data_IF_791373899947
#
_entry.id   IF_791373899947
#
_cell.length_a   1.000
_cell.length_b   1.000
_cell.length_c   1.000
_cell.angle_alpha   90.00
_cell.angle_beta   90.00
_cell.angle_gamma   90.00
#
_symmetry.space_group_name_H-M   'P 1'
#
loop_
_entity.id
_entity.type
_entity.pdbx_description
1 polymer ?
#
# COMPACT_ATOMS: atom_id res chain seq x y z
N UNK A 1 -24.37 -14.53 14.43
CA UNK A 1 -23.04 -14.73 14.45
C UNK A 1 -22.08 -15.39 16.09
N UNK A 2 -23.13 -16.22 16.31
CA UNK A 2 -22.89 -16.74 17.38
C UNK A 2 -22.58 -18.31 17.63
N UNK A 3 -22.79 -19.24 16.73
CA UNK A 3 -22.79 -20.39 17.00
C UNK A 3 -21.60 -21.21 16.85
N UNK A 4 -20.63 -20.37 16.32
CA UNK A 4 -19.10 -21.22 16.08
C UNK A 4 -18.21 -20.88 16.93
N UNK A 5 -19.04 -19.58 17.95
CA UNK A 5 -17.56 -19.42 18.84
C UNK A 5 -17.62 -20.89 19.90
N UNK A 6 -18.51 -21.44 19.95
CA UNK A 6 -19.16 -22.52 20.97
C UNK A 6 -18.61 -23.37 20.60
N UNK A 7 -18.08 -23.76 19.06
CA UNK A 7 -17.60 -24.93 18.02
C UNK A 7 -16.40 -24.32 17.49
N UNK A 8 -15.33 -24.26 17.72
CA UNK A 8 -14.08 -24.42 17.30
C UNK A 8 -13.73 -25.85 15.92
N UNK A 9 -13.98 -25.05 15.04
CA UNK A 9 -13.38 -26.05 13.99
C UNK A 9 -12.57 -24.95 13.48
N UNK A 10 -11.47 -24.77 13.03
CA UNK A 10 -10.77 -23.96 12.49
C UNK A 10 -10.48 -24.17 10.84
N UNK A 11 -10.53 -25.34 10.36
CA UNK A 11 -10.21 -25.64 9.05
C UNK A 11 -11.90 -24.73 8.54
N UNK A 12 -12.98 -25.39 8.84
CA UNK A 12 -14.33 -24.38 8.57
C UNK A 12 -14.24 -23.22 8.16
N UNK A 13 -13.65 -22.34 9.55
CA UNK A 13 -13.44 -21.05 9.94
C UNK A 13 -12.15 -20.56 8.98
N UNK A 14 -11.56 -21.39 8.36
CA UNK A 14 -10.48 -20.37 7.16
C UNK A 14 -11.04 -20.93 5.63
N UNK A 15 -11.74 -22.24 5.70
CA UNK A 15 -12.18 -22.49 4.07
C UNK A 15 -13.72 -22.48 4.15
N UNK A 16 -14.31 -21.86 4.87
CA UNK A 16 -16.23 -21.40 4.75
C UNK A 16 -16.36 -19.93 5.40
N UNK A 17 -16.30 -19.67 6.55
CA UNK A 17 -16.80 -18.47 7.37
C UNK A 17 -15.71 -17.44 6.61
N UNK A 18 -14.62 -17.36 6.56
CA UNK A 18 -13.67 -16.03 6.20
C UNK A 18 -14.11 -15.65 4.16
N UNK A 19 -15.03 -16.70 3.61
CA UNK A 19 -14.78 -16.72 2.23
C UNK A 19 -16.25 -16.11 2.35
N UNK A 20 -17.35 -16.67 3.01
CA UNK A 20 -18.41 -16.14 3.32
C UNK A 20 -18.51 -14.37 4.28
N UNK A 21 -17.83 -14.21 4.95
CA UNK A 21 -17.36 -13.26 5.77
C UNK A 21 -17.09 -11.80 4.42
N UNK A 22 -16.39 -12.02 3.58
CA UNK A 22 -15.43 -11.48 2.81
C UNK A 22 -14.46 -10.72 3.54
N UNK A 23 -13.53 -9.61 2.79
CA UNK A 23 -12.60 -9.12 3.21
C UNK A 23 -12.20 -8.15 4.08
N UNK A 24 -11.02 -7.50 4.39
CA UNK A 24 -11.19 -6.22 5.71
C UNK A 24 -11.06 -6.76 6.88
N UNK A 25 -12.13 -5.28 7.35
CA UNK A 25 -12.40 -5.21 8.74
C UNK A 25 -13.40 -6.25 9.05
N UNK A 26 -14.59 -6.98 8.61
CA UNK A 26 -15.49 -8.13 8.90
C UNK A 26 -14.35 -9.28 9.24
N UNK A 27 -13.61 -9.81 8.15
CA UNK A 27 -12.43 -10.75 8.01
C UNK A 27 -11.69 -10.84 9.59
N UNK A 28 -10.93 -9.35 9.88
CA UNK A 28 -9.88 -9.42 11.06
C UNK A 28 -10.69 -9.19 12.01
N UNK A 29 -11.91 -9.34 12.02
CA UNK A 29 -12.93 -9.56 13.76
C UNK A 29 -12.76 -10.67 13.57
N UNK A 30 -13.60 -11.46 12.53
CA UNK A 30 -13.63 -13.02 12.92
C UNK A 30 -11.96 -13.69 13.43
N UNK A 31 -11.04 -13.22 12.79
CA UNK A 31 -9.83 -13.77 13.13
C UNK A 31 -9.13 -13.23 14.69
N UNK A 32 -9.84 -12.28 15.23
CA UNK A 32 -9.37 -12.09 16.48
C UNK A 32 -10.11 -13.24 17.43
N UNK A 33 -11.11 -13.63 17.15
CA UNK A 33 -11.78 -14.63 17.72
C UNK A 33 -11.47 -15.78 17.69
N UNK A 34 -10.87 -15.78 16.20
CA UNK A 34 -10.06 -17.38 16.30
C UNK A 34 -8.86 -17.53 16.63
N UNK A 35 -7.90 -16.42 16.41
CA UNK A 35 -7.13 -16.32 17.58
C UNK A 35 -6.89 -16.62 18.66
N UNK A 36 -7.57 -16.06 19.69
CA UNK A 36 -8.00 -16.20 21.25
C UNK A 36 -8.11 -17.74 21.11
N UNK A 37 -9.14 -18.44 20.36
CA UNK A 37 -9.48 -19.71 21.03
C UNK A 37 -8.68 -20.61 20.37
N UNK A 38 -7.53 -20.59 19.50
CA UNK A 38 -6.32 -21.34 19.22
C UNK A 38 -5.72 -21.19 20.24
N UNK A 39 -5.16 -19.96 20.65
CA UNK A 39 -4.33 -19.37 21.67
C UNK A 39 -4.64 -20.33 23.14
N UNK A 40 -6.37 -19.96 23.48
CA UNK A 40 -6.42 -21.01 24.84
C UNK A 40 -6.62 -22.40 24.37
N UNK A 41 -6.40 -23.06 23.40
CA UNK A 41 -6.41 -24.39 22.72
C UNK A 41 -5.19 -24.76 22.91
N UNK A 42 -4.11 -24.01 22.69
CA UNK A 42 -2.86 -24.28 22.40
C UNK A 42 -2.95 -25.17 21.32
N UNK A 43 -3.57 -24.65 19.82
CA UNK A 43 -3.21 -25.08 18.72
C UNK A 43 -2.61 -24.73 17.88
N UNK A 44 -0.99 -24.84 18.17
CA UNK A 44 0.00 -24.47 17.28
C UNK A 44 -0.06 -24.09 15.88
N UNK A 45 -0.41 -25.12 15.26
CA UNK A 45 -0.43 -24.62 13.62
C UNK A 45 -1.87 -23.14 13.17
N UNK A 46 -2.63 -23.26 14.21
CA UNK A 46 -3.66 -22.43 13.87
C UNK A 46 -3.46 -20.89 14.82
N UNK A 47 -2.53 -21.01 15.52
CA UNK A 47 -1.97 -19.94 16.19
C UNK A 47 -0.91 -18.87 15.43
N UNK A 48 -0.62 -20.09 14.38
CA UNK A 48 0.40 -19.21 13.17
C UNK A 48 -0.86 -18.65 12.30
N UNK A 49 -1.48 -19.75 11.57
CA UNK A 49 -2.31 -19.60 10.58
C UNK A 49 -2.79 -18.34 10.47
N UNK A 50 -3.93 -18.34 11.39
CA UNK A 50 -5.19 -17.09 12.14
C UNK A 50 -4.32 -15.83 11.98
N UNK A 51 -2.81 -15.63 12.63
CA UNK A 51 -2.05 -13.89 12.54
C UNK A 51 -1.42 -13.81 11.46
N UNK A 52 -1.26 -15.13 10.72
CA UNK A 52 -0.76 -14.72 9.69
C UNK A 52 -1.92 -14.04 8.32
N UNK A 53 -2.97 -14.94 8.82
CA UNK A 53 -3.92 -14.73 7.60
C UNK A 53 -4.42 -13.01 7.99
N UNK A 54 -4.86 -12.55 9.50
CA UNK A 54 -4.84 -11.25 10.41
C UNK A 54 -3.94 -10.64 9.35
N UNK A 55 -2.86 -10.63 9.51
CA UNK A 55 -1.46 -9.87 8.72
C UNK A 55 -1.88 -9.64 7.13
N UNK A 56 -2.14 -10.41 6.54
CA UNK A 56 -2.65 -10.74 5.12
C UNK A 56 -3.86 -9.88 4.99
N UNK A 57 -4.99 -9.50 5.90
CA UNK A 57 -5.91 -8.77 5.82
C UNK A 57 -6.10 -7.42 5.83
N UNK A 58 -5.06 -6.88 6.79
CA UNK A 58 -4.56 -5.73 7.03
C UNK A 58 -3.82 -5.12 5.87
N UNK A 59 -2.98 -6.20 5.42
CA UNK A 59 -1.93 -5.43 4.22
C UNK A 59 -2.48 -5.09 2.97
N UNK A 60 -3.63 -5.94 2.56
CA UNK A 60 -4.24 -6.45 0.88
C UNK A 60 -5.88 -5.28 1.25
N UNK A 61 -6.00 -5.56 2.59
CA UNK A 61 -7.69 -4.82 2.40
C UNK A 61 -7.59 -3.72 3.33
N UNK A 62 -6.68 -3.37 4.39
CA UNK A 62 -6.68 -2.64 5.26
C UNK A 62 -5.81 -1.49 5.11
N UNK A 63 -5.25 -0.55 5.60
CA UNK A 63 -3.94 0.41 5.74
C UNK A 63 -2.81 0.02 6.26
N UNK A 64 -2.46 -1.45 6.33
CA UNK A 64 -1.31 -1.59 7.56
C UNK A 64 -1.35 -1.94 8.36
N UNK A 65 -2.04 -1.00 9.78
CA UNK A 65 -1.45 -0.68 10.83
C UNK A 65 -1.84 -1.60 11.85
N UNK A 66 -2.86 -2.37 11.92
CA UNK A 66 -3.49 -3.83 12.61
C UNK A 66 -1.98 -4.82 12.20
N UNK A 67 -1.66 -4.49 11.43
CA UNK A 67 -0.33 -5.82 10.78
C UNK A 67 1.21 -5.32 11.69
N UNK A 68 1.14 -4.31 12.13
CA UNK A 68 2.48 -3.50 12.98
C UNK A 68 1.70 -4.11 14.27
N UNK A 69 0.71 -4.15 14.89
CA UNK A 69 0.74 -4.68 16.40
C UNK A 69 0.76 -6.17 16.04
N UNK A 70 -0.18 -6.87 15.25
CA UNK A 70 -0.06 -8.15 15.17
C UNK A 70 1.22 -9.16 15.08
N UNK A 71 1.82 -8.07 14.41
CA UNK A 71 3.40 -8.59 14.11
C UNK A 71 4.50 -9.45 14.80
N UNK A 72 4.67 -8.45 16.26
CA UNK A 72 5.08 -8.84 17.60
C UNK A 72 4.94 -10.24 17.96
N UNK A 73 3.71 -10.63 18.00
CA UNK A 73 3.03 -11.58 18.39
C UNK A 73 3.45 -12.79 17.86
N UNK A 74 3.11 -12.68 16.40
CA UNK A 74 3.50 -13.85 15.05
C UNK A 74 4.90 -13.83 15.72
N UNK A 75 5.90 -12.96 15.46
CA UNK A 75 7.34 -12.53 15.54
C UNK A 75 8.16 -13.68 16.85
N UNK A 76 7.19 -13.84 17.69
CA UNK A 76 7.58 -14.56 19.27
C UNK A 76 6.95 -15.78 18.91
N UNK A 77 5.94 -16.21 18.22
CA UNK A 77 5.39 -16.90 18.24
C UNK A 77 6.96 -18.63 17.33
N UNK A 78 7.20 -17.75 16.06
CA UNK A 78 7.90 -17.97 15.80
C UNK A 78 9.05 -18.82 16.49
N UNK A 79 9.55 -17.12 16.88
CA UNK A 79 10.82 -17.89 17.93
C UNK A 79 10.93 -19.32 19.56
N UNK A 80 9.91 -18.89 19.50
CA UNK A 80 9.04 -20.32 20.33
C UNK A 80 9.34 -21.22 19.39
N UNK A 81 8.15 -21.39 18.54
CA UNK A 81 8.24 -22.84 18.07
C UNK A 81 9.03 -22.60 16.95
N UNK A 82 10.28 -22.88 16.36
CA UNK A 82 10.92 -22.59 15.74
C UNK A 82 11.43 -23.92 14.39
N UNK A 83 10.55 -24.69 14.86
CA UNK A 83 10.66 -26.20 14.53
C UNK A 83 8.92 -26.18 14.21
N UNK A 84 8.28 -25.44 13.91
CA UNK A 84 7.06 -25.52 13.85
C UNK A 84 6.59 -26.29 11.94
N UNK A 85 6.25 -27.16 11.63
CA UNK A 85 6.07 -27.78 10.37
C UNK A 85 4.95 -26.63 9.98
N UNK A 86 5.58 -25.97 8.50
CA UNK A 86 4.61 -25.28 7.89
C UNK A 86 3.29 -26.26 7.14
N UNK A 87 2.11 -25.23 7.05
CA UNK A 87 1.01 -25.59 6.34
C UNK A 87 1.02 -25.85 5.52
N UNK A 88 0.43 -27.10 4.78
CA UNK A 88 0.21 -27.28 3.37
C UNK A 88 -0.36 -26.42 2.42
N UNK A 89 -1.18 -25.42 2.75
CA UNK A 89 -2.05 -24.32 1.67
C UNK A 89 -0.25 -23.56 1.40
N UNK A 90 0.58 -23.50 1.41
CA UNK A 90 1.59 -22.69 1.18
C UNK A 90 3.06 -22.95 1.05
N UNK A 91 3.84 -22.65 0.55
CA UNK A 91 4.89 -23.21 -0.09
C UNK A 91 6.15 -23.42 1.08
N UNK A 92 5.95 -22.89 2.50
CA UNK A 92 6.68 -23.23 3.38
C UNK A 92 7.16 -24.28 4.16
N UNK A 93 8.67 -24.75 4.17
CA UNK A 93 8.56 -25.85 4.96
C UNK A 93 8.10 -25.79 6.62
N UNK A 94 8.75 -24.66 7.20
CA UNK A 94 8.50 -24.02 8.53
C UNK A 94 7.39 -23.16 8.49
N UNK A 95 6.39 -22.90 9.57
CA UNK A 95 6.07 -21.43 9.98
C UNK A 95 6.85 -20.34 10.18
N UNK A 96 8.19 -20.73 10.87
CA UNK A 96 9.11 -19.15 11.14
C UNK A 96 9.46 -18.87 9.22
N UNK A 97 9.48 -19.65 8.24
CA UNK A 97 9.17 -19.09 6.95
C UNK A 97 8.80 -18.01 6.60
N UNK A 98 6.95 -18.41 6.28
CA UNK A 98 6.33 -18.09 6.66
C UNK A 98 6.21 -16.64 7.25
N UNK A 99 6.64 -16.99 8.27
CA UNK A 99 6.39 -15.62 9.24
C UNK A 99 7.72 -14.32 9.03
N UNK A 100 9.22 -14.78 8.27
CA UNK A 100 9.73 -13.92 7.45
C UNK A 100 9.01 -13.38 5.99
N UNK A 101 8.45 -13.79 5.37
CA UNK A 101 7.41 -13.83 4.66
C UNK A 101 6.44 -12.34 4.90
N UNK A 102 5.74 -12.42 6.23
CA UNK A 102 4.98 -11.39 6.32
C UNK A 102 5.63 -10.15 6.92
N UNK A 103 6.89 -10.44 7.67
CA UNK A 103 8.34 -9.97 8.28
C UNK A 103 8.27 -8.46 6.86
N UNK A 104 8.06 -8.89 5.59
CA UNK A 104 8.67 -7.79 4.74
C UNK A 104 7.76 -6.81 4.48
N UNK A 105 6.29 -7.27 4.67
CA UNK A 105 4.92 -6.11 5.16
C UNK A 105 5.13 -5.45 6.03
N UNK A 106 5.93 -5.12 6.96
CA UNK A 106 6.82 -4.45 8.08
C UNK A 106 8.12 -3.39 7.40
N UNK A 107 8.28 -4.39 6.88
CA UNK A 107 9.63 -3.54 6.12
C UNK A 107 9.06 -2.36 4.95
N UNK A 108 7.71 -2.87 4.37
CA UNK A 108 7.23 -1.93 3.47
C UNK A 108 6.77 -0.93 4.33
N UNK A 109 5.54 -1.21 4.86
CA UNK A 109 5.37 -0.21 6.35
C UNK A 109 6.22 0.65 7.02
N UNK A 110 7.24 0.66 6.69
CA UNK A 110 8.70 1.55 7.08
C UNK A 110 8.65 3.06 6.50
N UNK A 111 7.90 2.27 5.95
CA UNK A 111 7.93 4.13 4.43
C UNK A 111 6.50 4.77 4.55
N UNK A 112 5.39 4.14 4.84
CA UNK A 112 3.98 4.72 5.15
C UNK A 112 3.76 5.30 6.79
N UNK A 113 4.41 5.00 7.65
CA UNK A 113 4.23 5.33 9.35
C UNK A 113 5.38 6.37 9.66
N UNK A 114 5.48 7.88 9.72
CA UNK A 114 6.23 8.16 9.93
C UNK A 114 6.56 8.49 11.91
N UNK A 115 5.22 7.60 11.97
CA UNK A 115 5.34 6.83 14.15
C UNK A 115 6.80 6.17 13.96
N UNK A 116 6.91 4.84 13.73
CA UNK A 116 7.94 4.06 13.34
C UNK A 116 9.50 5.29 13.58
N UNK A 117 9.59 4.64 14.04
CA UNK A 117 11.21 5.71 14.33
C UNK A 117 12.17 5.41 13.50
N UNK A 118 13.15 6.31 12.69
CA UNK A 118 14.24 5.95 12.26
C UNK A 118 15.53 4.92 12.29
N UNK A 119 15.48 4.85 14.00
CA UNK A 119 16.05 4.10 14.22
C UNK A 119 15.80 2.82 14.62
N UNK A 120 14.01 2.40 14.92
CA UNK A 120 13.12 0.92 14.91
C UNK A 120 13.25 0.68 13.03
N UNK A 121 13.16 1.20 12.05
CA UNK A 121 12.81 1.26 11.26
C UNK A 121 14.42 0.33 10.72
N UNK A 122 15.59 0.80 11.14
CA UNK A 122 17.00 0.44 10.94
C UNK A 122 16.92 -1.07 11.64
N UNK A 123 16.62 -0.92 12.98
CA UNK A 123 16.71 -2.19 13.61
C UNK A 123 15.76 -3.14 12.96
N UNK A 124 14.48 -2.98 12.38
CA UNK A 124 13.46 -4.20 11.51
C UNK A 124 14.73 -4.73 10.48
N UNK A 125 15.17 -3.66 9.68
CA UNK A 125 15.95 -4.00 8.24
C UNK A 125 16.99 -4.65 8.90
N UNK A 126 17.58 -4.25 9.96
CA UNK A 126 18.98 -5.43 10.50
C UNK A 126 18.17 -6.79 11.02
N UNK A 127 17.23 -6.90 11.59
CA UNK A 127 16.80 -8.00 12.37
C UNK A 127 16.37 -9.17 11.47
N UNK A 128 15.37 -8.31 10.04
CA UNK A 128 15.28 -8.88 8.85
C UNK A 128 16.41 -9.85 8.49
N UNK A 129 17.19 -8.86 8.09
CA UNK A 129 18.98 -9.30 7.60
C UNK A 129 19.69 -10.03 8.24
N UNK A 130 19.28 -10.47 9.54
CA UNK A 130 19.99 -11.75 10.30
C UNK A 130 19.69 -13.07 10.13
N UNK A 131 18.15 -12.70 10.19
CA UNK A 131 17.04 -13.97 9.81
C UNK A 131 17.34 -14.63 8.55
N UNK A 132 17.01 -13.66 8.05
CA UNK A 132 17.36 -14.45 6.57
C UNK A 132 18.51 -15.59 6.37
N UNK A 133 20.05 -14.07 6.63
CA UNK A 133 21.10 -14.86 6.66
C UNK A 133 21.46 -16.56 7.50
N UNK A 134 20.54 -16.23 8.97
CA UNK A 134 20.21 -18.08 9.65
C UNK A 134 19.54 -18.64 9.10
N UNK A 135 18.34 -18.38 7.96
CA UNK A 135 18.01 -19.45 7.51
C UNK A 135 18.05 -19.76 6.11
N UNK A 136 19.59 -19.25 5.52
CA UNK A 136 19.94 -19.61 4.36
C UNK A 136 19.56 -18.82 3.15
N UNK A 137 18.38 -18.06 3.68
CA UNK A 137 17.57 -17.02 2.62
C UNK A 137 18.38 -16.15 1.54
N UNK A 138 18.51 -16.06 0.66
CA UNK A 138 18.76 -15.03 -0.28
C UNK A 138 18.44 -13.59 0.49
N UNK A 139 19.48 -12.59 0.46
CA UNK A 139 19.13 -11.07 0.56
C UNK A 139 19.04 -10.26 -0.48
N UNK A 140 18.54 -10.92 -1.21
CA UNK A 140 17.95 -10.00 -2.59
C UNK A 140 16.61 -9.67 -1.79
N UNK A 141 15.54 -9.97 -1.47
CA UNK A 141 14.67 -9.59 -0.65
C UNK A 141 14.61 -8.26 0.34
N UNK A 142 15.94 -8.37 1.02
CA UNK A 142 16.41 -7.37 2.11
C UNK A 142 16.93 -6.09 1.26
N UNK A 143 17.92 -6.45 -0.01
CA UNK A 143 18.05 -5.00 -0.63
C UNK A 143 16.62 -4.85 -1.96
N UNK A 144 15.82 -5.07 -1.97
CA UNK A 144 14.81 -4.93 -2.41
C UNK A 144 13.75 -4.32 -2.17
N UNK A 145 13.59 -4.20 -0.43
CA UNK A 145 13.13 -3.34 0.64
C UNK A 145 14.03 -2.02 0.51
N UNK A 146 15.22 -2.33 0.84
CA UNK A 146 16.02 -1.19 1.22
C UNK A 146 16.04 -0.22 0.30
N UNK A 147 15.70 -0.87 -0.70
CA UNK A 147 15.62 -0.02 -2.82
C UNK A 147 14.23 1.01 -2.40
N UNK A 148 13.29 0.36 -2.17
CA UNK A 148 11.80 1.05 -2.01
C UNK A 148 12.22 2.00 -0.18
N UNK A 149 12.46 1.77 0.54
CA UNK A 149 12.42 2.87 2.02
C UNK A 149 13.86 3.75 1.59
N UNK A 150 15.01 3.44 1.05
CA UNK A 150 15.79 4.60 1.07
C UNK A 150 15.60 5.31 -0.43
N UNK A 151 14.33 5.26 -1.36
CA UNK A 151 14.24 6.10 -2.34
C UNK A 151 14.20 7.84 -2.29
N UNK A 152 13.98 7.89 -1.24
CA UNK A 152 13.11 8.90 -0.96
C UNK A 152 14.16 10.03 0.45
N UNK A 153 14.89 9.17 0.64
CA UNK A 153 16.11 9.36 1.63
C UNK A 153 17.39 9.54 1.48
N UNK A 154 17.78 8.64 0.36
CA UNK A 154 19.06 8.39 -0.07
C UNK A 154 18.77 7.58 -1.07
N UNK A 155 18.83 8.52 -2.54
CA UNK A 155 18.46 7.84 -3.25
C UNK A 155 19.84 6.92 -4.13
N UNK A 156 21.27 7.84 -4.01
CA UNK A 156 22.07 6.95 -4.36
C UNK A 156 22.31 5.53 -3.70
N UNK A 157 22.06 5.30 -2.98
CA UNK A 157 21.62 4.15 -1.41
C UNK A 157 20.94 3.80 -2.10
N UNK A 158 19.82 3.89 -2.27
CA UNK A 158 18.46 3.30 -3.03
C UNK A 158 18.89 2.35 -3.91
N UNK A 159 19.49 3.64 -5.42
CA UNK A 159 19.84 2.88 -6.21
C UNK A 159 20.95 1.57 -6.24
N UNK A 160 21.85 1.60 -5.35
CA UNK A 160 23.31 0.76 -4.63
C UNK A 160 22.28 -0.52 -4.34
N UNK A 161 21.15 -0.07 -3.96
CA UNK A 161 20.56 -1.65 -3.48
C UNK A 161 20.04 -1.94 -4.52
N UNK A 162 19.04 -1.47 -5.38
CA UNK A 162 18.45 -1.79 -6.57
C UNK A 162 19.19 -2.96 -7.38
N UNK A 163 20.64 -2.40 -7.67
CA UNK A 163 21.83 -3.18 -8.36
C UNK A 163 22.37 -4.60 -7.51
N UNK A 164 22.50 -4.24 -6.08
CA UNK A 164 22.39 -5.86 -5.44
C UNK A 164 21.74 -6.40 -5.55
N UNK A 165 19.93 -6.51 -5.59
CA UNK A 165 18.95 -7.21 -5.54
C UNK A 165 18.97 -7.52 -7.07
N UNK A 166 19.13 -7.10 -8.03
CA UNK A 166 19.07 -7.58 -9.43
C UNK A 166 20.26 -8.60 -9.60
N UNK A 167 21.46 -8.08 -8.75
CA UNK A 167 22.38 -10.12 -8.61
C UNK A 167 22.38 -10.66 -7.83
N UNK A 168 21.60 -10.76 -6.89
CA UNK A 168 21.65 -12.19 -5.88
C UNK A 168 20.51 -12.62 -6.51
N UNK A 169 20.99 -14.41 -6.24
CA UNK A 169 20.31 -15.69 -6.82
C UNK A 169 18.81 -15.07 -6.35
N UNK A 170 17.78 -15.47 -6.61
CA UNK A 170 16.11 -16.27 -6.34
C UNK A 170 16.26 -17.20 -5.65
N UNK A 171 15.37 -17.37 -4.81
CA UNK A 171 15.24 -18.80 -3.59
C UNK A 171 13.36 -18.40 -3.78
N UNK A 172 13.50 -19.49 -3.12
CA UNK A 172 12.11 -19.86 -2.32
C UNK A 172 11.35 -18.61 -1.40
N UNK A 173 12.21 -17.50 -1.04
CA UNK A 173 11.70 -16.46 0.16
C UNK A 173 11.50 -14.84 -1.28
N UNK A 174 12.21 -15.92 -2.77
CA UNK A 174 11.93 -14.27 -3.58
C UNK A 174 10.49 -14.29 -3.66
N UNK A 175 9.83 -12.80 -3.99
CA UNK A 175 8.99 -12.52 -4.59
C UNK A 175 8.05 -13.06 -6.29
N UNK A 176 7.40 -13.63 -6.76
CA UNK A 176 7.21 -13.83 -7.78
C UNK A 176 7.64 -13.02 -8.77
N UNK A 177 8.42 -13.91 -10.13
CA UNK A 177 8.99 -12.75 -11.01
C UNK A 177 8.76 -11.86 -11.85
N UNK A 178 6.75 -11.70 -11.65
CA UNK A 178 6.13 -10.89 -12.12
C UNK A 178 6.18 -9.08 -11.16
N UNK A 179 6.47 -9.64 -9.93
CA UNK A 179 6.41 -8.37 -9.09
C UNK A 179 7.85 -7.95 -9.15
N UNK A 180 8.87 -8.50 -9.00
CA UNK A 180 10.23 -8.23 -9.06
C UNK A 180 10.25 -7.76 -10.57
N UNK A 181 9.81 -7.95 -11.78
CA UNK A 181 9.59 -7.03 -13.12
C UNK A 181 8.96 -6.00 -12.58
N UNK A 182 8.17 -5.77 -12.23
CA UNK A 182 7.03 -4.23 -11.75
C UNK A 182 8.28 -3.22 -10.84
N UNK A 183 8.99 -3.69 -10.10
CA UNK A 183 10.11 -2.96 -9.75
C UNK A 183 11.08 -2.61 -10.70
N UNK A 184 11.65 -3.40 -11.62
CA UNK A 184 12.67 -3.13 -12.29
C UNK A 184 11.51 -1.83 -13.67
N UNK A 185 10.81 -2.29 -13.63
CA UNK A 185 9.78 -0.93 -14.64
C UNK A 185 9.80 -0.20 -13.67
N UNK A 186 9.62 0.22 -12.89
CA UNK A 186 9.46 1.03 -12.23
C UNK A 186 10.94 2.15 -11.72
N UNK A 187 11.53 0.99 -11.50
CA UNK A 187 13.19 2.04 -11.65
C UNK A 187 13.35 2.62 -12.73
N UNK A 188 13.46 1.98 -14.25
CA UNK A 188 13.27 2.90 -15.17
C UNK A 188 13.03 3.69 -16.02
N UNK A 189 11.42 3.75 -15.12
CA UNK A 189 10.26 4.69 -15.35
C UNK A 189 10.96 6.01 -14.76
N UNK A 190 11.12 5.85 -13.47
CA UNK A 190 12.01 7.23 -12.08
C UNK A 190 13.33 7.36 -13.08
N UNK A 191 14.21 6.94 -13.79
CA UNK A 191 15.18 7.42 -14.40
C UNK A 191 14.93 8.02 -15.95
N UNK A 192 13.59 8.01 -16.08
CA UNK A 192 13.38 7.93 -17.63
C UNK A 192 13.62 7.50 -18.81
N UNK A 193 13.97 6.12 -18.10
CA UNK A 193 14.45 5.39 -19.63
C UNK A 193 13.37 4.45 -19.88
N UNK A 194 12.60 5.03 -20.51
CA UNK A 194 11.20 4.85 -20.92
C UNK A 194 10.87 3.78 -22.09
N UNK A 195 12.03 3.82 -22.77
CA UNK A 195 12.24 2.66 -23.48
C UNK A 195 12.62 1.18 -23.06
N UNK A 196 13.31 1.22 -21.76
CA UNK A 196 13.70 0.31 -21.13
C UNK A 196 12.73 -0.12 -20.85
N UNK A 197 11.85 0.32 -20.04
CA UNK A 197 10.74 0.36 -18.99
C UNK A 197 9.44 -0.74 -20.29
N UNK A 198 9.23 0.21 -21.22
CA UNK A 198 8.06 -0.65 -22.50
C UNK A 198 8.75 -1.99 -22.92
N UNK A 199 10.16 -2.44 -22.66
CA UNK A 199 10.90 -3.65 -23.23
C UNK A 199 10.50 -4.42 -22.18
N UNK A 200 10.72 -4.17 -20.94
CA UNK A 200 10.35 -5.18 -19.67
C UNK A 200 8.99 -5.52 -19.50
N UNK A 201 8.02 -4.42 -20.00
CA UNK A 201 6.80 -4.40 -19.30
C UNK A 201 5.74 -5.25 -20.70
N UNK A 202 6.22 -5.93 -21.61
CA UNK A 202 5.97 -6.51 -22.88
C UNK A 202 6.09 -8.18 -21.48
N UNK A 203 6.67 -8.57 -21.02
CA UNK A 203 6.33 -9.55 -20.07
C UNK A 203 5.24 -9.78 -19.46
N UNK A 204 4.89 -8.93 -18.80
CA UNK A 204 3.15 -8.77 -17.93
C UNK A 204 2.09 -8.28 -19.34
N UNK A 205 2.32 -7.72 -19.87
CA UNK A 205 1.55 -7.07 -20.93
C UNK A 205 1.01 -8.48 -21.90
N UNK A 206 1.97 -9.66 -22.20
CA UNK A 206 1.88 -10.92 -22.45
C UNK A 206 1.17 -12.08 -22.03
N UNK A 207 1.16 -11.70 -20.35
CA UNK A 207 0.78 -12.71 -19.28
C UNK A 207 1.64 -13.85 -19.47
N UNK A 208 2.99 -13.40 -19.39
CA UNK A 208 3.59 -14.32 -19.51
C UNK A 208 4.51 -14.28 -18.19
N UNK A 209 4.56 -13.19 -17.37
CA UNK A 209 4.53 -13.34 -15.73
C UNK A 209 3.18 -12.96 -15.56
N UNK A 210 2.64 -13.27 -14.62
CA UNK A 210 1.77 -13.21 -14.07
C UNK A 210 1.84 -13.08 -12.30
N UNK A 211 0.93 -12.42 -11.54
CA UNK A 211 1.00 -12.31 -10.20
C UNK A 211 -0.84 -12.63 -9.64
N UNK A 212 -1.20 -12.80 -8.37
CA UNK A 212 -2.62 -12.53 -7.64
C UNK A 212 -2.85 -13.65 -8.34
N UNK A 213 -4.26 -13.76 -7.28
CA UNK A 213 -4.98 -15.27 -7.42
C UNK A 213 -5.89 -15.28 -8.64
N UNK A 214 -6.84 -15.66 -8.56
CA UNK A 214 -7.75 -16.45 -9.74
C UNK A 214 -7.60 -15.67 -11.34
N UNK A 215 -7.53 -14.18 -11.36
CA UNK A 215 -7.63 -13.49 -12.41
C UNK A 215 -6.34 -13.27 -12.67
N UNK A 216 -5.09 -13.20 -12.11
CA UNK A 216 -3.89 -13.42 -12.21
C UNK A 216 -3.24 -12.02 -13.36
N UNK A 217 -4.03 -10.64 -12.37
CA UNK A 217 -3.47 -9.66 -12.76
C UNK A 217 -3.20 -8.59 -12.41
N UNK A 218 -2.66 -9.08 -10.77
CA UNK A 218 -2.27 -8.04 -9.69
C UNK A 218 -1.11 -7.28 -10.26
N UNK A 219 -0.04 -8.27 -11.38
CA UNK A 219 1.00 -7.65 -11.60
C UNK A 219 0.46 -6.48 -13.32
N UNK A 220 -0.06 -6.59 -13.83
CA UNK A 220 -0.62 -5.88 -14.55
C UNK A 220 -1.15 -4.61 -13.75
N UNK A 221 -2.47 -4.86 -13.41
CA UNK A 221 -2.31 -3.82 -12.76
C UNK A 221 -1.39 -2.85 -12.12
N UNK A 222 -0.53 -3.10 -11.57
CA UNK A 222 0.78 -2.48 -10.48
C UNK A 222 1.50 -1.74 -11.73
N UNK A 223 1.79 -2.84 -12.90
CA UNK A 223 2.56 -1.74 -14.44
C UNK A 223 1.70 -1.22 -14.58
N UNK A 224 0.65 -1.08 -14.53
CA UNK A 224 -0.79 0.21 -14.95
C UNK A 224 -0.60 1.40 -14.56
N UNK A 225 -0.51 1.26 -13.44
CA UNK A 225 -0.37 2.19 -12.18
C UNK A 225 0.74 3.20 -12.30
N UNK A 226 1.97 2.25 -12.01
CA UNK A 226 3.08 3.32 -12.67
C UNK A 226 3.62 3.49 -13.81
N UNK A 227 2.74 2.91 -14.90
CA UNK A 227 2.95 4.33 -15.95
C UNK A 227 1.68 5.06 -15.90
N UNK A 228 0.38 5.07 -15.41
CA UNK A 228 -0.30 6.39 -15.28
C UNK A 228 0.40 7.06 -14.10
N UNK A 229 1.27 7.14 -13.28
CA UNK A 229 1.95 7.96 -12.33
C UNK A 229 3.09 8.46 -13.52
N UNK A 230 3.40 7.66 -13.95
CA UNK A 230 4.66 8.66 -14.99
C UNK A 230 4.12 9.35 -16.06
N UNK A 231 2.84 9.11 -16.26
CA UNK A 231 2.25 9.93 -17.14
C UNK A 231 1.66 11.01 -16.92
N UNK A 232 1.29 11.24 -15.49
CA UNK A 232 0.77 12.33 -14.74
C UNK A 232 2.15 13.49 -14.37
N UNK A 233 3.21 12.63 -13.86
CA UNK A 233 4.26 13.27 -13.23
C UNK A 233 5.02 14.69 -14.78
N UNK A 234 4.87 14.11 -15.94
CA UNK A 234 4.77 14.14 -17.54
C UNK A 234 4.21 15.35 -18.25
N UNK A 235 2.88 15.32 -17.51
CA UNK A 235 1.83 16.23 -17.74
C UNK A 235 1.00 15.47 -18.40
N UNK A 236 1.58 14.46 -19.07
CA UNK A 236 0.67 13.95 -20.49
C UNK A 236 -0.40 13.16 -19.88
N UNK A 237 -1.76 14.46 -19.81
CA UNK A 237 -2.69 13.53 -18.72
C UNK A 237 -3.96 12.58 -19.09
N UNK A 238 -3.92 12.55 -21.03
CA UNK A 238 -4.63 11.75 -21.27
C UNK A 238 -4.14 10.91 -21.69
N UNK A 239 -2.62 10.47 -21.80
CA UNK A 239 -2.15 8.90 -21.42
C UNK A 239 -2.11 8.64 -20.24
N UNK A 240 -2.41 9.19 -18.78
CA UNK A 240 -2.82 8.85 -17.66
C UNK A 240 -4.07 8.57 -17.74
N UNK A 241 -4.95 9.54 -18.09
CA UNK A 241 -6.11 8.92 -18.26
C UNK A 241 -6.93 7.75 -18.93
N UNK A 242 -5.88 7.20 -20.20
CA UNK A 242 -5.95 6.20 -20.70
C UNK A 242 -5.63 4.82 -19.78
N UNK A 243 -4.52 4.92 -19.11
CA UNK A 243 -4.10 3.79 -17.95
C UNK A 243 -4.77 3.73 -16.41
N UNK A 244 -5.72 4.77 -16.10
CA UNK A 244 -6.50 4.76 -14.72
C UNK A 244 -7.96 3.96 -15.37
N UNK A 245 -8.60 4.48 -16.55
CA UNK A 245 -9.87 3.69 -17.39
C UNK A 245 -9.20 2.16 -17.46
N UNK A 246 -8.18 1.61 -17.58
CA UNK A 246 -7.67 0.13 -17.48
C UNK A 246 -7.54 0.31 -15.83
N UNK A 247 -7.00 0.78 -15.04
CA UNK A 247 -7.04 -0.09 -13.98
C UNK A 247 -8.50 0.34 -13.43
N UNK A 248 -9.45 1.34 -13.20
CA UNK A 248 -10.50 1.40 -12.53
C UNK A 248 -11.99 -0.05 -13.04
N UNK A 249 -11.48 -0.49 -14.20
CA UNK A 249 -11.91 -1.72 -15.05
C UNK A 249 -11.42 -2.87 -14.27
N UNK A 250 -10.55 -3.26 -14.10
CA UNK A 250 -10.23 -4.27 -13.34
C UNK A 250 -9.55 -4.53 -12.06
N UNK A 251 -9.67 -3.90 -11.28
CA UNK A 251 -10.16 -3.48 -10.14
C UNK A 251 -10.81 -4.57 -9.31
N UNK A 252 -9.83 -5.59 -8.15
CA UNK A 252 -10.40 -6.93 -7.37
C UNK A 252 -10.67 -6.43 -6.24
N UNK A 253 -10.78 -5.25 -5.74
CA UNK A 253 -11.13 -5.25 -4.23
C UNK A 253 -9.82 -4.93 -3.18
N UNK A 254 -8.92 -5.67 -3.59
CA UNK A 254 -7.66 -5.36 -2.76
C UNK A 254 -7.50 -3.20 -2.71
N UNK A 255 -6.85 -3.15 -1.72
CA UNK A 255 -6.83 -1.75 -1.69
C UNK A 255 -5.69 -0.90 -2.56
N UNK A 256 -5.00 -1.66 -2.41
CA UNK A 256 -3.26 -1.32 -3.44
C UNK A 256 -3.68 -0.72 -4.89
N UNK A 257 -4.93 -1.13 -5.53
CA UNK A 257 -5.58 -0.92 -6.76
C UNK A 257 -6.93 0.02 -6.94
N UNK A 258 -6.86 0.08 -5.38
CA UNK A 258 -8.15 1.47 -5.05
C UNK A 258 -7.75 2.98 -5.41
N UNK A 259 -6.90 3.41 -6.31
CA UNK A 259 -6.00 4.21 -6.13
C UNK A 259 -7.03 5.51 -6.85
N UNK A 260 -8.38 5.83 -6.45
CA UNK A 260 -9.34 6.61 -6.82
C UNK A 260 -8.92 8.41 -6.39
N UNK A 261 -7.67 8.75 -5.85
CA UNK A 261 -7.19 9.61 -5.51
C UNK A 261 -6.38 9.94 -6.93
N UNK A 262 -5.76 9.42 -7.52
CA UNK A 262 -4.64 9.57 -8.55
C UNK A 262 -5.89 9.42 -9.97
N UNK A 263 -7.27 8.91 -10.21
CA UNK A 263 -7.83 8.51 -11.05
C UNK A 263 -8.82 10.44 -10.66
N UNK A 264 -8.78 10.95 -9.47
CA UNK A 264 -9.35 12.39 -9.56
C UNK A 264 -8.15 13.62 -10.19
N UNK A 265 -7.17 12.94 -9.97
CA UNK A 265 -5.84 13.88 -10.39
C UNK A 265 -6.07 13.72 -12.12
N UNK A 266 -5.96 12.90 -12.26
CA UNK A 266 -6.03 12.27 -14.13
C UNK A 266 -6.97 12.79 -14.54
N UNK A 267 -8.93 13.12 -13.46
CA UNK A 267 -9.94 13.76 -14.11
C UNK A 267 -10.04 15.03 -13.81
N UNK A 268 -9.16 15.76 -13.07
CA UNK A 268 -8.91 17.56 -12.59
C UNK A 268 -8.44 17.92 -13.95
N UNK A 269 -7.62 17.68 -14.58
CA UNK A 269 -6.99 18.22 -15.59
C UNK A 269 -7.83 17.74 -16.63
N UNK A 270 -8.39 16.84 -17.24
CA UNK A 270 -9.15 16.41 -18.68
C UNK A 270 -10.82 16.57 -18.24
N UNK A 271 -11.50 16.66 -17.23
CA UNK A 271 -12.95 16.28 -16.89
C UNK A 271 -13.19 16.80 -15.66
N UNK A 272 -13.04 18.03 -14.99
CA UNK A 272 -13.18 18.58 -13.80
C UNK A 272 -14.61 17.92 -13.22
N UNK A 273 -15.36 17.82 -13.98
CA UNK A 273 -16.68 17.13 -13.22
C UNK A 273 -17.14 15.33 -12.97
N UNK A 274 -16.32 15.09 -13.84
CA UNK A 274 -15.77 13.76 -12.99
C UNK A 274 -14.93 13.36 -12.04
N UNK A 275 -13.58 14.00 -11.80
CA UNK A 275 -13.50 14.64 -10.99
C UNK A 275 -13.79 15.01 -9.48
N UNK A 276 -14.64 16.03 -9.68
CA UNK A 276 -15.89 16.52 -8.54
C UNK A 276 -16.38 15.28 -7.97
N UNK A 277 -16.99 14.82 -8.87
CA UNK A 277 -17.91 12.96 -8.70
C UNK A 277 -17.25 12.51 -7.65
N UNK A 278 -15.62 11.99 -8.41
CA UNK A 278 -14.76 11.01 -7.45
C UNK A 278 -14.88 11.35 -5.88
N UNK A 279 -14.38 12.72 -5.95
CA UNK A 279 -13.99 13.21 -4.26
C UNK A 279 -15.36 13.18 -3.65
N UNK A 280 -16.64 13.60 -4.52
CA UNK A 280 -17.70 13.48 -3.47
C UNK A 280 -18.21 12.02 -3.10
N UNK A 281 -17.68 10.88 -3.71
CA UNK A 281 -17.95 9.65 -3.36
C UNK A 281 -17.38 9.09 -3.00
N UNK A 282 -15.48 9.70 -2.33
CA UNK A 282 -14.75 8.84 -1.32
C UNK A 282 -14.25 9.40 -0.22
N UNK A 283 -14.78 10.87 -0.22
CA UNK A 283 -14.26 12.05 0.71
C UNK A 283 -14.23 11.51 1.92
N UNK A 284 -15.06 10.54 2.21
CA UNK A 284 -15.70 10.53 3.70
C UNK A 284 -14.60 9.08 4.25
N UNK A 285 -14.29 7.85 3.27
CA UNK A 285 -13.38 7.44 3.33
C UNK A 285 -12.21 7.58 3.54
N UNK A 286 -11.04 8.70 2.95
CA UNK A 286 -10.31 9.22 2.98
C UNK A 286 -9.89 10.02 4.27
N UNK A 287 -11.13 10.56 4.95
CA UNK A 287 -10.87 11.29 6.41
C UNK A 287 -10.77 10.14 7.35
N UNK A 288 -11.05 8.86 7.18
CA UNK A 288 -11.06 7.72 8.02
C UNK A 288 -9.89 7.02 7.78
N UNK A 289 -9.25 7.34 6.85
CA UNK A 289 -7.76 6.65 6.84
C UNK A 289 -6.52 6.87 7.99
N UNK A 290 -6.03 6.12 8.10
CA UNK A 290 -5.25 6.20 9.53
C UNK A 290 -3.49 6.20 8.82
N UNK A 291 -3.11 5.11 7.90
CA UNK A 291 -2.07 5.38 6.80
C UNK A 291 -1.60 7.08 6.56
N UNK A 292 -0.12 7.59 7.60
CA UNK A 292 -0.05 8.59 7.56
C UNK A 292 0.27 9.08 5.75
N UNK A 293 0.81 7.72 5.15
CA UNK A 293 1.81 8.14 3.39
C UNK A 293 0.54 8.23 2.56
N UNK A 294 -0.73 7.30 2.76
CA UNK A 294 -1.51 7.45 2.55
C UNK A 294 -2.44 8.66 2.64
N UNK A 295 -2.56 9.60 4.01
CA UNK A 295 -2.88 10.82 4.07
C UNK A 295 -2.09 11.76 3.47
N UNK A 296 -1.07 11.58 3.18
CA UNK A 296 -0.26 12.56 2.48
C UNK A 296 -0.49 12.94 0.97
N UNK A 297 -1.06 11.41 0.57
CA UNK A 297 -0.64 11.66 -1.38
C UNK A 297 -2.30 11.72 -1.36
N UNK A 298 -3.12 11.13 -0.61
CA UNK A 298 -4.43 11.76 -0.52
C UNK A 298 -4.57 13.53 -0.35
N UNK A 299 -3.81 13.43 0.35
CA UNK A 299 -4.14 14.87 0.45
C UNK A 299 -3.66 16.37 -0.21
N UNK A 300 -2.48 15.64 -1.14
CA UNK A 300 -1.67 16.38 -2.36
C UNK A 300 -2.47 16.53 -3.01
N UNK A 301 -2.91 15.01 -3.67
CA UNK A 301 -4.15 14.44 -4.81
C UNK A 301 -5.31 15.39 -4.80
N UNK A 302 -6.20 15.73 -3.48
CA UNK A 302 -7.24 16.85 -3.25
C UNK A 302 -6.82 18.18 -3.60
N UNK A 303 -5.47 18.19 -2.67
CA UNK A 303 -5.23 20.28 -3.15
C UNK A 303 -4.86 20.96 -4.91
N UNK A 304 -4.25 19.44 -5.40
CA UNK A 304 -4.11 19.45 -6.91
C UNK A 304 -5.57 19.68 -7.66
N UNK A 305 -6.56 18.67 -7.07
CA UNK A 305 -8.11 18.67 -7.54
C UNK A 305 -8.90 20.65 -7.63
N UNK A 306 -8.56 20.68 -5.90
CA UNK A 306 -9.36 22.05 -5.60
C UNK A 306 -8.67 22.68 -6.23
N UNK A 307 -7.55 23.32 -7.01
CA UNK A 307 -6.90 24.05 -7.22
C UNK A 307 -7.35 24.29 -8.63
N UNK A 308 -7.64 22.96 -9.46
CA UNK A 308 -7.99 23.01 -10.66
C UNK A 308 -9.46 23.07 -11.06
N UNK A 309 -10.48 22.49 -9.54
CA UNK A 309 -11.84 23.21 -9.77
C UNK A 309 -11.96 24.45 -9.14
N UNK A 310 -11.44 25.38 -8.74
CA UNK A 310 -11.18 26.83 -8.53
C UNK A 310 -11.03 27.25 -9.86
N UNK A 311 -10.17 26.98 -10.90
CA UNK A 311 -9.96 27.22 -11.82
C UNK A 311 -10.51 27.17 -12.91
N UNK A 312 -11.48 25.86 -12.95
CA UNK A 312 -12.50 25.67 -13.91
C UNK A 312 -14.37 26.34 -13.55
N UNK A 313 -14.21 26.52 -12.62
CA UNK A 313 -15.45 27.45 -12.25
C UNK A 313 -15.45 28.61 -12.29
N UNK A 314 -16.53 29.08 -12.66
CA UNK A 314 -16.73 30.91 -12.85
C UNK A 314 -17.45 31.35 -11.39
N UNK A 315 -17.23 30.70 -10.21
CA UNK A 315 -17.90 31.01 -8.80
C UNK A 315 -16.52 30.67 -7.72
N UNK A 316 -16.57 30.89 -6.65
CA UNK A 316 -15.55 30.60 -5.44
C UNK A 316 -16.11 29.49 -4.70
N UNK A 317 -17.18 29.05 -5.00
CA UNK A 317 -17.54 28.25 -4.03
C UNK A 317 -18.04 27.01 -4.79
N UNK A 318 -18.63 26.04 -4.15
CA UNK A 318 -19.11 24.71 -4.66
C UNK A 318 -19.75 23.70 -3.42
N UNK A 319 -20.75 23.13 -4.06
CA UNK A 319 -22.14 22.62 -3.41
C UNK A 319 -21.42 21.06 -3.19
N UNK A 320 -21.05 20.20 -2.13
CA UNK A 320 -20.43 19.29 -1.46
C UNK A 320 -21.46 18.72 0.06
N UNK A 321 -22.11 17.41 -0.40
CA UNK A 321 -22.66 17.03 1.15
C UNK A 321 -22.15 16.59 2.19
N UNK A 322 -21.63 16.88 2.97
CA UNK A 322 -20.16 16.48 4.04
C UNK A 322 -21.24 16.35 5.30
N UNK A 323 -21.39 15.31 5.76
CA UNK A 323 -21.99 14.70 7.37
C UNK A 323 -21.22 16.03 8.41
N UNK A 324 -21.60 14.70 9.44
CA UNK A 324 -21.52 16.07 10.67
C UNK A 324 -19.71 15.43 10.78
N UNK A 325 -19.34 14.49 10.55
CA UNK A 325 -17.86 14.07 10.67
C UNK A 325 -16.89 15.16 9.90
N UNK A 326 -17.18 16.05 8.59
CA UNK A 326 -16.33 16.42 8.08
C UNK A 326 -16.02 17.82 9.26
N UNK A 327 -14.65 18.03 9.21
CA UNK A 327 -14.12 19.21 10.34
C UNK A 327 -14.74 21.00 9.83
N UNK A 328 -15.51 20.82 8.52
CA UNK A 328 -15.94 22.13 8.02
C UNK A 328 -17.28 22.34 8.21
N UNK A 329 -17.71 21.04 8.24
CA UNK A 329 -19.15 20.85 8.33
C UNK A 329 -20.36 22.23 8.46
N UNK A 330 -21.46 22.64 7.05
CA UNK A 330 -22.19 23.14 7.61
C UNK A 330 -23.69 23.00 6.89
N UNK A 331 -24.67 23.75 7.58
CA UNK A 331 -26.00 22.62 7.12
C UNK A 331 -26.33 23.50 5.49
N UNK A 332 -25.61 24.74 5.06
CA UNK A 332 -26.03 24.90 3.42
C UNK A 332 -25.12 24.23 2.49
N UNK A 333 -24.45 23.26 2.72
CA UNK A 333 -23.41 22.26 2.13
C UNK A 333 -22.97 22.93 1.08
N UNK A 334 -22.69 24.32 1.04
CA UNK A 334 -22.24 25.15 0.33
C UNK A 334 -20.49 25.75 0.85
N UNK A 335 -19.31 25.72 -0.02
CA UNK A 335 -18.16 25.42 1.06
C UNK A 335 -16.94 26.46 -0.54
N UNK A 336 -16.25 27.30 0.42
CA UNK A 336 -15.44 28.00 -0.60
C UNK A 336 -14.46 27.00 -0.93
N UNK A 337 -14.01 27.25 -2.14
CA UNK A 337 -13.08 26.10 -3.01
C UNK A 337 -11.96 26.39 -1.84
N UNK A 338 -11.42 27.35 -2.40
CA UNK A 338 -9.96 27.80 -0.92
C UNK A 338 -10.16 27.79 -0.09
N UNK A 339 -11.50 27.91 1.04
CA UNK A 339 -11.32 27.33 2.44
C UNK A 339 -11.12 26.02 2.88
N UNK A 340 -11.83 24.81 1.50
CA UNK A 340 -11.55 23.81 1.80
C UNK A 340 -9.97 23.19 0.91
N UNK A 341 -9.16 24.07 0.09
CA UNK A 341 -7.73 24.12 0.33
C UNK A 341 -6.75 24.13 1.27
N UNK A 342 -7.55 24.72 1.77
CA UNK A 342 -6.42 25.36 3.27
C UNK A 342 -6.04 24.54 3.85
N UNK A 343 -7.53 23.64 4.00
CA UNK A 343 -7.96 22.42 5.28
C UNK A 343 -7.14 21.16 4.94
N UNK A 344 -7.14 21.10 3.62
CA UNK A 344 -6.55 19.75 3.57
C UNK A 344 -4.89 20.58 3.40
N UNK A 345 -4.46 21.38 2.98
CA UNK A 345 -2.79 22.04 2.71
C UNK A 345 -2.39 21.21 3.94
N UNK A 346 -3.01 22.38 5.06
CA UNK A 346 -2.53 22.56 6.53
C UNK A 346 -2.45 21.41 7.00
N UNK A 347 -3.21 20.23 6.37
CA UNK A 347 -2.84 18.63 7.29
C UNK A 347 -1.95 17.95 6.47
N UNK A 348 -1.67 18.46 5.06
CA UNK A 348 -1.13 17.61 4.05
C UNK A 348 0.68 17.95 4.29
N UNK A 349 0.74 19.27 4.94
CA UNK A 349 1.54 19.96 5.50
C UNK A 349 2.68 19.95 6.70
N UNK A 350 1.65 19.24 7.63
CA UNK A 350 1.93 18.69 9.06
C UNK A 350 2.95 16.95 8.76
N UNK A 351 1.67 16.36 7.57
CA UNK A 351 2.29 15.36 7.29
C UNK A 351 3.71 15.09 6.44
N UNK A 352 3.75 16.16 5.79
CA UNK A 352 5.24 16.02 5.40
C UNK A 352 6.38 16.51 5.91
N UNK A 353 6.08 17.42 6.96
CA UNK A 353 6.86 17.87 8.04
C UNK A 353 7.44 16.90 9.06
N UNK A 354 6.19 15.89 9.49
CA UNK A 354 6.89 14.87 10.10
C UNK A 354 7.85 13.40 9.62
N UNK A 355 7.24 13.42 8.42
CA UNK A 355 7.97 12.44 7.30
C UNK A 355 9.63 13.05 7.55
N UNK A 356 9.54 14.39 7.06
CA UNK A 356 11.30 15.05 6.57
C UNK A 356 11.64 15.13 7.78
N UNK A 357 10.89 15.71 9.01
CA UNK A 357 11.66 14.53 10.47
C UNK A 357 12.44 14.06 10.71
N UNK A 358 11.62 12.48 10.47
CA UNK A 358 12.04 11.52 11.04
C UNK A 358 13.49 11.00 10.11
N UNK A 359 13.11 11.44 8.61
CA UNK A 359 14.20 11.34 7.49
C UNK A 359 15.55 12.13 7.56
N UNK A 360 15.16 12.95 7.88
CA UNK A 360 16.10 14.17 8.57
C UNK A 360 16.35 14.78 6.49
N UNK A 361 15.27 14.52 6.02
CA UNK A 361 15.24 15.38 4.14
C UNK A 361 14.17 16.56 4.62
N UNK A 362 14.26 16.78 3.66
CA UNK A 362 13.13 18.44 2.63
C UNK A 362 12.04 17.66 1.52
N UNK A 363 12.34 16.43 1.33
CA UNK A 363 11.14 15.84 0.21
C UNK A 363 10.09 16.21 0.14
N UNK A 364 9.14 15.63 1.02
CA UNK A 364 8.11 15.09 1.17
C UNK A 364 7.30 17.14 0.44
N UNK A 365 7.98 18.30 1.94
CA UNK A 365 7.69 19.42 1.49
C UNK A 365 7.67 19.63 0.20
N UNK A 366 9.27 19.78 -0.49
CA UNK A 366 8.93 19.73 -1.87
C UNK A 366 8.55 19.41 -2.80
N UNK A 367 8.11 18.53 -2.48
CA UNK A 367 7.12 17.69 -3.83
C UNK A 367 5.52 18.17 -3.39
N UNK A 368 5.43 18.16 -2.04
CA UNK A 368 3.85 18.79 -1.75
C UNK A 368 4.01 20.66 -2.34
N UNK A 369 5.10 20.92 -2.55
CA UNK A 369 5.11 22.67 -3.28
C UNK A 369 5.54 22.25 -4.63
N UNK A 370 6.18 21.51 -4.71
CA UNK A 370 6.49 21.25 -6.44
C UNK A 370 5.16 20.52 -7.01
N UNK A 371 4.37 20.34 -6.60
CA UNK A 371 2.77 19.69 -7.28
C UNK A 371 2.01 20.51 -7.57
N UNK A 372 1.91 21.40 -6.28
CA UNK A 372 0.91 22.59 -6.46
C UNK A 372 1.46 24.32 -6.74
N UNK A 373 3.22 24.05 -7.70
CA UNK A 373 3.38 25.00 -8.27
C UNK A 373 2.97 24.93 -10.02
N UNK A 374 2.26 25.75 -10.56
CA UNK A 374 1.75 26.04 -12.21
C UNK A 374 3.01 26.46 -12.96
N UNK A 375 4.02 26.08 -12.79
CA UNK A 375 4.80 26.45 -13.83
C UNK A 375 6.35 25.40 -14.19
N UNK A 376 5.82 24.25 -15.16
CA UNK A 376 6.65 24.12 -15.85
C UNK A 376 5.99 23.90 -17.85
#
# INVERSE_FOLDING_TARGET
MTDWMENYDPDWIMDELLEETGHGKPAMEVLRYAIQEADRRQDIPYMFMFRIQFCRESTFYGDGLELLIMFPELLALADQYPNQTGNPRYVFRFEGEHVMWVYKWILDNCVDFYQISMEDCKNFFEDYRKRCVSMGFSLRNYYATLYGFYEQIDPEFSEECFHKFEKLPRDSHSDCRACERNMEIQFYLDKGDLEKANKLSKDIESFRLTCGSEEKRSAWLRMKIAYMNYYLEQGEYEKALGYSRLVERYMNGETEYQCWDDFMVCYAYTNIGKALKIYKEHWKEWLHIRCPMNMFHIGENVCIFLKKLNEARKGDTVKIHYDSSFPLYRESSQYKIMELFDFYYEQTKEIAEKFDQRNGTDYYKHELEESLHEDV
#
